data_IF_797258475044
#
_entry.id   IF_797258475044
#
_cell.length_a   1.000
_cell.length_b   1.000
_cell.length_c   1.000
_cell.angle_alpha   90.00
_cell.angle_beta   90.00
_cell.angle_gamma   90.00
#
_symmetry.space_group_name_H-M   'P 1'
#
loop_
_entity.id
_entity.type
_entity.pdbx_description
1 polymer ?
#
# COMPACT_ATOMS: atom_id res chain seq x y z
N UNK A 1 -9.59 3.98 -64.88
CA UNK A 1 -10.37 4.59 -65.27
C UNK A 1 -10.69 5.72 -64.31
N UNK A 2 -9.46 6.90 -64.75
CA UNK A 2 -10.26 7.84 -65.32
C UNK A 2 -11.00 9.04 -64.48
N UNK A 3 -10.73 10.32 -64.42
CA UNK A 3 -10.09 11.51 -64.74
C UNK A 3 -10.98 12.20 -63.77
N UNK A 4 -10.23 13.28 -62.99
CA UNK A 4 -9.90 14.72 -63.34
C UNK A 4 -10.42 15.75 -63.27
N UNK A 5 -9.75 16.55 -62.59
CA UNK A 5 -9.52 18.37 -63.15
C UNK A 5 -11.02 19.06 -62.97
N UNK A 6 -10.43 20.48 -62.66
CA UNK A 6 -9.68 21.49 -62.52
C UNK A 6 -9.97 22.39 -62.12
N UNK A 7 -9.44 23.46 -61.27
CA UNK A 7 -8.65 24.66 -61.79
C UNK A 7 -9.73 25.82 -61.95
N UNK A 8 -9.53 26.96 -61.48
CA UNK A 8 -9.25 28.49 -61.81
C UNK A 8 -10.06 29.81 -61.03
N UNK A 9 -10.35 30.32 -61.07
CA UNK A 9 -9.34 31.60 -61.12
C UNK A 9 -9.50 32.43 -59.92
N UNK A 10 -8.33 33.06 -59.37
CA UNK A 10 -8.38 34.77 -59.74
C UNK A 10 -9.19 36.04 -59.92
N UNK A 11 -8.90 37.08 -59.48
CA UNK A 11 -9.35 38.34 -59.20
C UNK A 11 -8.95 39.61 -58.59
N UNK A 12 -7.88 40.57 -58.67
CA UNK A 12 -6.88 41.44 -58.09
C UNK A 12 -8.35 42.82 -58.31
N UNK A 13 -7.76 43.58 -57.07
CA UNK A 13 -7.46 44.95 -57.43
C UNK A 13 -8.44 45.56 -55.79
N UNK A 14 -7.94 46.68 -55.40
CA UNK A 14 -7.11 47.51 -55.53
C UNK A 14 -7.26 48.74 -55.09
N UNK A 15 -6.20 49.36 -53.94
CA UNK A 15 -6.55 51.29 -53.84
C UNK A 15 -7.08 51.39 -53.04
N UNK A 16 -5.84 52.19 -52.03
CA UNK A 16 -5.50 53.39 -51.40
C UNK A 16 -6.44 54.38 -50.65
N UNK A 17 -5.40 54.54 -49.19
CA UNK A 17 -5.42 55.30 -48.24
C UNK A 17 -6.03 56.65 -47.70
N UNK A 18 -6.69 56.27 -46.44
CA UNK A 18 -6.23 57.72 -45.75
C UNK A 18 -6.23 57.52 -44.52
N UNK A 19 -4.92 58.21 -43.60
CA UNK A 19 -5.04 58.24 -42.32
C UNK A 19 -5.42 59.73 -42.60
N UNK A 20 -6.10 61.17 -41.00
CA UNK A 20 -4.98 60.21 -39.92
C UNK A 20 -6.34 60.69 -38.38
N UNK A 21 -6.02 60.34 -37.34
CA UNK A 21 -5.99 61.68 -36.21
C UNK A 21 -6.06 60.74 -35.04
N UNK A 22 -5.16 61.10 -34.16
CA UNK A 22 -5.02 61.08 -32.17
C UNK A 22 -6.04 60.68 -31.51
N UNK A 23 -5.91 59.65 -30.85
CA UNK A 23 -6.87 59.45 -30.16
C UNK A 23 -5.92 59.11 -28.93
N UNK A 24 -6.19 59.61 -27.91
CA UNK A 24 -5.72 59.07 -26.24
C UNK A 24 -5.89 57.52 -25.71
N UNK A 25 -4.87 57.17 -26.00
CA UNK A 25 -4.80 55.33 -25.09
C UNK A 25 -4.79 55.69 -23.05
N UNK A 26 -5.81 55.18 -22.84
CA UNK A 26 -5.81 55.14 -20.90
C UNK A 26 -4.54 54.15 -20.82
N UNK A 27 -3.58 54.55 -19.92
CA UNK A 27 -3.16 53.62 -19.78
C UNK A 27 -3.51 52.44 -18.60
N UNK A 28 -3.74 51.13 -19.15
CA UNK A 28 -4.10 49.87 -18.15
C UNK A 28 -2.73 49.78 -17.14
N UNK A 29 -3.26 50.54 -16.04
CA UNK A 29 -2.38 49.72 -15.46
C UNK A 29 -1.97 48.26 -14.83
N UNK A 30 -1.45 47.45 -15.30
CA UNK A 30 -1.13 45.83 -15.37
C UNK A 30 -0.94 45.90 -13.67
N UNK A 31 -1.90 45.73 -13.13
CA UNK A 31 -1.19 45.29 -11.87
C UNK A 31 -0.68 43.69 -11.80
N UNK A 32 0.53 43.86 -11.14
CA UNK A 32 1.56 42.50 -11.05
C UNK A 32 0.61 41.54 -10.16
N UNK A 33 0.08 40.57 -10.79
CA UNK A 33 -0.61 39.67 -9.92
C UNK A 33 0.95 38.94 -9.15
N UNK A 34 1.17 38.78 -7.69
CA UNK A 34 2.11 38.36 -7.29
C UNK A 34 2.75 37.11 -7.51
N UNK A 35 3.63 36.89 -8.21
CA UNK A 35 4.26 35.49 -8.55
C UNK A 35 3.94 34.45 -6.65
N UNK A 36 2.57 33.77 -7.06
CA UNK A 36 3.49 32.66 -5.85
C UNK A 36 4.35 31.98 -5.92
N UNK A 37 5.14 32.06 -4.89
CA UNK A 37 5.91 30.83 -5.22
C UNK A 37 5.10 29.46 -5.26
N UNK A 38 5.19 28.89 -6.20
CA UNK A 38 4.84 27.25 -6.24
C UNK A 38 5.60 26.73 -5.31
N UNK A 39 4.81 25.95 -4.07
CA UNK A 39 5.39 25.17 -2.92
C UNK A 39 5.72 24.02 -3.92
N UNK A 40 7.21 23.79 -4.71
CA UNK A 40 7.94 22.91 -4.85
C UNK A 40 8.18 21.38 -3.71
N UNK A 41 7.26 20.89 -3.15
CA UNK A 41 7.88 19.69 -2.42
C UNK A 41 8.72 19.22 -2.98
N UNK A 42 9.62 18.43 -2.34
CA UNK A 42 10.91 17.63 -2.57
C UNK A 42 11.02 17.04 -3.84
N UNK A 43 11.19 17.56 -5.34
CA UNK A 43 11.12 16.93 -6.54
C UNK A 43 11.89 15.82 -6.44
N UNK A 44 11.78 14.60 -6.76
CA UNK A 44 12.10 13.53 -6.79
C UNK A 44 12.89 13.26 -7.67
N UNK A 45 14.30 13.63 -7.90
CA UNK A 45 14.96 13.34 -9.30
C UNK A 45 14.62 12.32 -10.19
N UNK A 46 14.21 12.52 -11.30
CA UNK A 46 13.77 11.65 -12.46
C UNK A 46 14.45 10.45 -12.37
N UNK A 47 16.19 10.90 -12.02
CA UNK A 47 16.73 9.16 -12.06
C UNK A 47 16.50 8.33 -10.79
N UNK A 48 15.81 8.76 -9.56
CA UNK A 48 15.51 8.08 -8.63
C UNK A 48 14.02 7.35 -9.02
N UNK A 49 13.17 8.09 -9.41
CA UNK A 49 11.84 7.49 -10.03
C UNK A 49 12.10 6.67 -10.71
N UNK A 50 13.02 6.90 -11.77
CA UNK A 50 13.19 5.78 -12.70
C UNK A 50 13.95 4.42 -12.27
N UNK A 51 14.70 4.83 -11.51
CA UNK A 51 15.32 3.77 -10.30
C UNK A 51 14.41 2.47 -9.86
N UNK A 52 13.48 3.47 -9.24
CA UNK A 52 12.09 2.39 -8.31
C UNK A 52 11.73 2.18 -8.95
N UNK A 53 11.15 2.48 -10.68
CA UNK A 53 10.14 1.71 -11.07
C UNK A 53 10.83 0.53 -11.43
N UNK A 54 11.83 0.44 -12.41
CA UNK A 54 13.12 -0.30 -12.79
C UNK A 54 13.09 -1.63 -11.75
N UNK A 55 13.23 -1.02 -10.12
CA UNK A 55 13.15 -2.44 -9.17
C UNK A 55 11.71 -2.75 -8.84
N UNK A 56 10.62 -1.84 -9.11
CA UNK A 56 9.22 -2.61 -8.83
C UNK A 56 9.16 -3.56 -9.95
N UNK A 57 9.51 -3.49 -10.92
CA UNK A 57 9.49 -4.11 -11.92
C UNK A 57 10.07 -5.60 -11.77
N UNK A 58 11.18 -5.34 -11.65
CA UNK A 58 11.92 -6.67 -11.13
C UNK A 58 11.32 -7.37 -9.88
N UNK A 59 11.00 -6.91 -9.17
CA UNK A 59 10.32 -7.76 -7.73
C UNK A 59 8.98 -8.14 -8.38
N UNK A 60 7.94 -7.79 -9.09
CA UNK A 60 7.24 -7.91 -9.45
C UNK A 60 7.08 -8.90 -10.85
N UNK A 61 8.19 -9.25 -11.15
CA UNK A 61 8.38 -10.65 -11.95
C UNK A 61 9.15 -11.70 -11.12
N UNK A 62 9.70 -11.33 -10.17
CA UNK A 62 10.08 -12.69 -9.39
C UNK A 62 9.49 -12.47 -8.41
N UNK A 63 8.25 -11.88 -7.86
CA UNK A 63 7.14 -12.46 -7.24
C UNK A 63 6.45 -13.59 -7.90
N UNK A 64 6.28 -13.12 -8.96
CA UNK A 64 5.71 -14.45 -10.19
C UNK A 64 6.54 -15.70 -9.98
N UNK A 65 8.03 -15.61 -10.67
CA UNK A 65 8.25 -16.46 -10.78
C UNK A 65 8.77 -17.59 -9.15
N UNK A 66 9.03 -17.45 -7.96
CA UNK A 66 9.60 -17.47 -7.07
C UNK A 66 7.92 -17.83 -6.34
N UNK A 67 6.94 -17.38 -6.65
CA UNK A 67 5.34 -18.29 -6.19
C UNK A 67 5.14 -19.66 -7.02
N UNK A 68 5.07 -19.50 -8.27
CA UNK A 68 4.73 -20.50 -9.27
C UNK A 68 5.72 -21.24 -9.04
N UNK A 69 7.04 -21.13 -9.08
CA UNK A 69 8.58 -22.28 -9.27
C UNK A 69 9.11 -22.50 -7.56
N UNK A 70 8.69 -21.37 -6.48
CA UNK A 70 9.47 -21.70 -5.71
C UNK A 70 11.27 -21.01 -5.69
N UNK A 71 11.73 -20.61 -4.92
CA UNK A 71 12.95 -19.76 -4.60
C UNK A 71 14.03 -20.54 -5.18
N UNK A 72 13.66 -22.16 -4.83
CA UNK A 72 15.00 -22.84 -5.38
C UNK A 72 15.41 -23.29 -6.89
N UNK A 73 14.29 -23.06 -7.59
CA UNK A 73 14.11 -23.34 -9.09
C UNK A 73 13.67 -22.08 -9.80
N UNK A 74 14.15 -20.84 -9.21
CA UNK A 74 14.25 -19.37 -9.75
C UNK A 74 15.37 -19.03 -9.60
N UNK A 75 16.08 -18.62 -10.87
CA UNK A 75 17.43 -17.52 -10.70
C UNK A 75 17.52 -16.12 -11.23
N UNK A 76 17.95 -15.63 -10.70
CA UNK A 76 18.35 -14.42 -11.23
C UNK A 76 18.17 -13.90 -13.04
N UNK A 77 18.82 -15.01 -13.62
CA UNK A 77 18.97 -14.96 -15.28
C UNK A 77 17.24 -15.10 -15.65
N UNK A 78 16.93 -16.22 -14.95
CA UNK A 78 15.56 -16.10 -15.49
C UNK A 78 14.46 -14.96 -14.99
N UNK A 79 14.75 -14.34 -14.37
CA UNK A 79 13.85 -13.21 -13.91
C UNK A 79 14.58 -11.95 -15.12
N UNK A 80 15.93 -12.40 -15.13
CA UNK A 80 16.21 -11.07 -16.88
C UNK A 80 15.31 -11.33 -17.87
N UNK A 81 15.66 -12.85 -18.55
CA UNK A 81 15.18 -13.44 -19.17
C UNK A 81 13.17 -13.27 -19.71
N UNK A 82 12.55 -13.20 -18.47
CA UNK A 82 11.47 -13.02 -18.37
C UNK A 82 11.22 -11.72 -18.61
N UNK A 83 11.79 -10.45 -18.13
CA UNK A 83 11.92 -9.29 -18.60
C UNK A 83 12.17 -9.05 -19.90
N UNK A 84 13.58 -10.25 -20.69
CA UNK A 84 14.11 -9.53 -21.63
C UNK A 84 14.68 -8.30 -21.92
N UNK A 85 15.62 -8.63 -20.65
CA UNK A 85 16.90 -7.21 -20.15
C UNK A 85 18.01 -8.27 -19.36
N UNK A 86 19.49 -7.60 -19.92
CA UNK A 86 20.52 -8.33 -19.68
C UNK A 86 20.55 -8.51 -17.78
N UNK A 87 21.71 -9.48 -17.32
CA UNK A 87 21.89 -10.28 -16.20
C UNK A 87 22.54 -8.93 -15.87
N UNK A 88 23.52 -7.83 -16.37
CA UNK A 88 23.96 -6.87 -14.98
C UNK A 88 22.78 -5.85 -15.10
N UNK A 89 21.75 -6.09 -15.64
CA UNK A 89 20.66 -4.91 -15.55
C UNK A 89 19.96 -5.80 -14.09
N UNK A 90 19.87 -6.81 -13.69
CA UNK A 90 19.60 -7.28 -12.75
C UNK A 90 20.51 -6.98 -11.51
N UNK A 91 21.53 -7.22 -11.87
CA UNK A 91 22.77 -7.05 -10.67
C UNK A 91 23.28 -5.77 -10.48
N UNK A 92 22.52 -5.32 -10.86
CA UNK A 92 22.52 -3.53 -10.62
C UNK A 92 21.67 -3.23 -9.50
N UNK A 93 20.28 -3.60 -9.59
CA UNK A 93 19.66 -3.75 -8.65
C UNK A 93 19.38 -4.47 -6.82
N UNK A 94 19.79 -5.98 -7.42
CA UNK A 94 20.11 -6.75 -6.27
C UNK A 94 21.09 -7.65 -6.51
N UNK A 95 22.08 -7.26 -5.46
CA UNK A 95 23.28 -7.98 -5.36
C UNK A 95 22.88 -9.84 -5.33
N UNK A 96 21.91 -9.94 -4.67
CA UNK A 96 21.85 -11.73 -5.09
C UNK A 96 20.15 -12.09 -5.05
N UNK A 97 19.90 -12.82 -4.95
CA UNK A 97 18.78 -13.81 -4.90
C UNK A 97 17.89 -13.77 -3.62
N UNK A 98 19.04 -13.57 -2.82
CA UNK A 98 18.38 -13.73 -1.21
C UNK A 98 18.13 -12.45 -1.02
N UNK A 99 18.92 -11.21 -1.35
CA UNK A 99 18.27 -10.19 -0.94
C UNK A 99 17.09 -9.51 -1.97
N UNK A 100 17.29 -10.05 -3.30
CA UNK A 100 15.46 -10.09 -3.85
C UNK A 100 14.52 -10.95 -2.90
N UNK A 101 15.16 -11.90 -2.34
CA UNK A 101 13.86 -12.40 -1.43
C UNK A 101 13.33 -11.43 -0.24
N UNK A 102 14.57 -10.88 0.29
CA UNK A 102 14.28 -10.16 1.73
C UNK A 102 13.34 -9.04 1.41
N UNK A 103 13.68 -8.54 -0.14
CA UNK A 103 13.09 -7.29 -0.07
C UNK A 103 11.67 -7.75 -0.41
N UNK A 104 11.02 -9.05 -0.87
CA UNK A 104 10.28 -9.57 -1.50
C UNK A 104 9.20 -9.30 -0.02
N UNK A 105 9.79 -10.22 1.10
CA UNK A 105 9.07 -10.80 2.41
C UNK A 105 8.86 -10.02 3.21
N UNK A 106 9.50 -8.37 2.96
CA UNK A 106 9.65 -7.43 3.80
C UNK A 106 7.87 -6.91 3.54
N UNK A 107 7.43 -6.35 2.19
CA UNK A 107 6.40 -5.69 1.60
C UNK A 107 5.22 -6.06 2.36
N UNK A 108 5.07 -7.14 3.03
CA UNK A 108 3.30 -7.32 3.62
C UNK A 108 3.40 -6.89 4.62
N UNK A 109 4.50 -7.15 5.75
CA UNK A 109 4.36 -6.42 6.81
C UNK A 109 4.67 -4.68 6.88
N UNK A 110 5.92 -4.14 5.98
CA UNK A 110 5.75 -3.05 5.76
C UNK A 110 4.79 -2.40 5.18
N UNK A 111 3.89 -2.84 4.52
CA UNK A 111 2.53 -1.92 4.14
C UNK A 111 1.46 -1.86 5.41
N UNK A 112 1.55 -2.99 6.09
CA UNK A 112 0.61 -3.19 7.28
C UNK A 112 0.85 -1.87 8.04
N UNK A 113 1.84 -1.64 8.29
CA UNK A 113 2.96 -1.17 9.20
C UNK A 113 2.52 0.27 8.68
N UNK A 114 2.85 0.29 7.46
CA UNK A 114 2.58 1.96 6.88
C UNK A 114 1.20 2.16 6.95
N UNK A 115 0.02 1.53 7.12
CA UNK A 115 -1.29 1.53 6.97
C UNK A 115 -1.28 2.01 8.73
N UNK A 116 -0.77 1.33 9.64
CA UNK A 116 -0.92 1.25 11.01
C UNK A 116 -0.35 2.98 11.26
N UNK A 117 0.93 3.03 11.06
CA UNK A 117 1.08 4.81 10.99
C UNK A 117 0.60 5.99 10.37
N UNK A 118 -0.16 5.27 8.98
CA UNK A 118 -1.08 6.55 8.76
C UNK A 118 -2.21 6.70 9.88
N UNK A 119 -2.50 5.54 10.12
CA UNK A 119 -4.10 5.84 10.95
C UNK A 119 -3.70 6.25 12.41
N UNK A 120 -2.33 6.11 13.45
CA UNK A 120 -2.01 6.68 14.21
C UNK A 120 -1.50 8.11 14.32
N UNK A 121 -1.46 8.50 12.84
CA UNK A 121 -1.10 9.99 12.41
C UNK A 121 -2.34 11.00 12.84
N UNK A 122 -3.67 10.27 12.52
CA UNK A 122 -4.46 11.00 12.15
C UNK A 122 -5.30 10.95 13.26
N UNK A 123 -6.20 12.00 12.89
CA UNK A 123 -7.11 12.63 14.05
C UNK A 123 -8.18 11.90 14.31
N UNK A 124 -9.23 11.69 15.74
CA UNK A 124 -10.27 10.50 16.00
C UNK A 124 -9.80 10.43 17.20
N UNK A 125 -11.46 9.78 17.19
CA UNK A 125 -11.60 7.97 18.17
C UNK A 125 -11.11 7.10 17.96
N UNK A 126 -10.76 6.33 19.31
CA UNK A 126 -10.00 5.13 18.84
C UNK A 126 -10.86 3.78 18.37
N UNK A 127 -12.11 4.18 18.56
CA UNK A 127 -12.57 3.46 17.24
C UNK A 127 -12.54 3.41 16.09
N UNK A 128 -12.94 4.98 15.53
CA UNK A 128 -12.79 5.43 14.12
C UNK A 128 -11.32 4.93 13.40
N UNK A 129 -9.99 5.62 14.12
CA UNK A 129 -8.77 4.48 14.27
C UNK A 129 -9.02 2.91 14.14
N UNK A 130 -8.88 2.37 14.71
CA UNK A 130 -9.06 0.93 14.77
C UNK A 130 -9.92 0.07 13.36
N UNK A 131 -10.99 0.93 13.15
CA UNK A 131 -12.03 0.45 12.13
C UNK A 131 -11.14 1.28 10.64
N UNK A 132 -10.55 2.24 10.37
CA UNK A 132 -10.28 2.86 9.31
C UNK A 132 -8.52 1.45 9.39
N UNK A 133 -7.43 1.20 10.62
CA UNK A 133 -6.59 0.30 10.40
C UNK A 133 -7.14 -0.97 10.32
N UNK A 134 -8.29 -1.61 10.60
CA UNK A 134 -8.93 -2.86 10.31
C UNK A 134 -8.82 -2.99 8.74
N UNK A 135 -9.40 -2.06 8.24
CA UNK A 135 -9.69 -1.90 6.69
C UNK A 135 -8.30 -1.82 5.59
N UNK A 136 -8.01 -0.94 6.46
CA UNK A 136 -6.41 -0.80 5.43
C UNK A 136 -5.54 -1.63 5.60
N UNK A 137 -5.46 -2.58 6.76
CA UNK A 137 -4.18 -3.89 7.22
C UNK A 137 -5.39 -5.06 6.00
N UNK A 138 -6.59 -4.82 6.10
CA UNK A 138 -7.27 -6.05 4.96
C UNK A 138 -6.47 -5.91 3.60
N UNK A 139 -6.79 -4.48 3.53
CA UNK A 139 -6.10 -4.33 2.11
C UNK A 139 -5.01 -4.64 1.65
N UNK A 140 -4.08 -3.86 2.27
CA UNK A 140 -2.87 -4.35 2.81
C UNK A 140 -2.17 -5.73 2.30
N UNK A 141 -2.79 -6.84 3.22
CA UNK A 141 -2.56 -8.21 3.04
C UNK A 141 -3.39 -8.35 2.05
N UNK A 142 -3.99 -8.28 1.42
CA UNK A 142 -4.71 -8.85 0.04
C UNK A 142 -4.20 -8.30 -1.12
N UNK A 143 -3.65 -7.03 -1.41
CA UNK A 143 -2.54 -6.81 -1.85
C UNK A 143 -1.53 -7.79 -2.43
N UNK A 144 -1.04 -7.75 -0.99
CA UNK A 144 0.56 -8.97 -0.97
C UNK A 144 -0.04 -9.91 -0.63
N UNK A 145 -0.66 -10.94 -0.96
CA UNK A 145 -0.88 -12.29 -0.31
C UNK A 145 -0.06 -13.14 -1.23
N UNK A 146 0.97 -12.41 -2.25
CA UNK A 146 1.49 -13.55 -3.13
C UNK A 146 3.16 -13.31 -2.21
N UNK A 147 3.53 -11.92 -1.88
CA UNK A 147 4.30 -11.72 -1.16
C UNK A 147 4.44 -12.74 -0.01
N UNK A 148 3.35 -12.52 0.93
CA UNK A 148 3.19 -13.34 2.17
C UNK A 148 3.32 -14.86 2.05
N UNK A 149 2.46 -15.71 0.58
CA UNK A 149 2.64 -16.77 0.81
C UNK A 149 4.43 -17.24 0.18
N UNK A 150 5.13 -16.13 -0.05
CA UNK A 150 6.73 -16.29 -1.02
C UNK A 150 6.99 -16.40 0.80
N UNK A 151 6.43 -15.21 1.60
CA UNK A 151 7.46 -15.50 3.08
C UNK A 151 7.38 -16.55 3.31
N UNK A 152 5.74 -16.84 3.99
CA UNK A 152 5.39 -17.91 4.77
C UNK A 152 6.24 -19.55 4.17
N UNK A 153 6.67 -19.58 2.64
CA UNK A 153 7.41 -21.14 2.67
C UNK A 153 8.79 -20.79 2.33
N UNK A 154 9.54 -19.05 2.27
CA UNK A 154 10.57 -19.38 1.79
C UNK A 154 11.86 -18.47 3.23
N UNK A 155 10.61 -18.51 4.20
CA UNK A 155 11.39 -17.65 5.47
C UNK A 155 12.99 -18.08 6.11
N UNK A 156 12.69 -19.56 6.08
CA UNK A 156 14.07 -20.47 6.26
C UNK A 156 14.97 -19.79 5.21
N UNK A 157 15.04 -19.32 4.26
CA UNK A 157 16.40 -18.89 3.28
C UNK A 157 16.72 -16.98 3.55
N UNK A 158 15.82 -16.72 4.50
CA UNK A 158 16.23 -15.28 4.95
C UNK A 158 17.84 -15.23 5.96
N UNK A 159 18.47 -14.33 5.28
CA UNK A 159 19.71 -14.13 6.43
C UNK A 159 19.40 -13.66 8.05
N UNK A 160 20.08 -13.86 8.68
CA UNK A 160 19.63 -13.50 10.51
C UNK A 160 19.07 -12.08 10.66
N UNK A 161 20.15 -11.00 9.97
CA UNK A 161 19.65 -10.05 9.74
C UNK A 161 18.19 -9.55 9.00
N UNK A 162 18.02 -10.04 7.64
CA UNK A 162 16.94 -9.77 7.32
C UNK A 162 15.53 -10.31 8.12
N UNK A 163 16.14 -12.13 8.53
CA UNK A 163 14.84 -11.98 9.23
C UNK A 163 14.65 -10.46 10.96
N UNK A 164 15.56 -10.69 11.67
CA UNK A 164 15.67 -9.50 12.47
C UNK A 164 14.72 -8.45 11.91
N UNK A 165 14.69 -7.78 11.26
CA UNK A 165 14.24 -6.99 10.01
C UNK A 165 12.94 -6.57 10.03
N UNK A 166 12.68 -7.82 9.58
CA UNK A 166 11.46 -8.35 9.53
C UNK A 166 10.46 -8.11 11.15
N UNK A 167 11.44 -8.79 11.70
CA UNK A 167 10.35 -9.33 13.27
C UNK A 167 10.76 -7.96 13.75
N UNK A 168 11.31 -6.65 13.89
CA UNK A 168 11.54 -5.72 14.55
C UNK A 168 10.31 -4.96 13.78
N UNK A 169 10.03 -4.64 12.75
CA UNK A 169 8.56 -4.23 11.74
C UNK A 169 7.30 -5.28 12.67
N UNK A 170 7.45 -6.32 12.76
CA UNK A 170 6.21 -6.80 13.31
C UNK A 170 6.04 -6.31 15.30
N UNK A 171 7.37 -6.63 15.60
CA UNK A 171 7.12 -5.79 16.92
C UNK A 171 6.88 -4.50 17.45
N UNK A 172 7.07 -3.84 16.26
CA UNK A 172 6.28 -2.36 16.47
C UNK A 172 4.82 -2.37 15.79
N UNK A 173 4.43 -2.95 14.86
CA UNK A 173 2.99 -3.13 14.68
C UNK A 173 2.29 -3.73 16.23
N UNK A 174 2.89 -4.70 16.40
CA UNK A 174 2.12 -5.16 17.35
C UNK A 174 2.02 -3.97 19.00
N UNK A 175 3.51 -3.53 19.04
CA UNK A 175 3.01 -2.57 20.43
C UNK A 175 2.06 -1.06 19.67
N UNK A 176 2.26 -0.69 18.64
CA UNK A 176 1.27 0.43 18.21
C UNK A 176 0.07 0.02 18.21
N UNK A 177 -0.39 -1.48 17.73
CA UNK A 177 -1.96 -1.83 17.51
C UNK A 177 -2.81 -1.76 19.08
N UNK A 178 -1.59 -2.46 20.36
CA UNK A 178 -2.10 -2.55 22.05
C UNK A 178 -2.09 -1.22 22.41
N UNK A 179 -0.68 -0.40 21.95
CA UNK A 179 -1.41 0.97 22.35
C UNK A 179 -2.75 1.69 21.72
N UNK A 180 -3.39 1.47 20.72
CA UNK A 180 -4.28 2.45 19.98
C UNK A 180 -5.44 1.42 20.90
N UNK A 181 -5.82 0.23 21.07
CA UNK A 181 -6.52 -0.45 21.99
C UNK A 181 -6.43 -0.21 23.10
N UNK A 182 -5.19 -0.13 23.38
CA UNK A 182 -4.99 0.75 25.52
C UNK A 182 -6.17 1.87 25.64
N UNK A 183 -5.64 2.75 24.40
CA UNK A 183 -6.20 3.90 24.45
C UNK A 183 -7.70 3.57 24.68
N UNK A 184 -8.60 2.85 23.31
CA UNK A 184 -9.70 2.69 23.32
C UNK A 184 -10.22 1.89 24.95
N UNK A 185 -9.71 1.25 25.40
CA UNK A 185 -10.28 0.74 26.77
C UNK A 185 -10.00 2.13 27.85
N UNK A 186 -9.02 2.54 27.70
CA UNK A 186 -8.94 3.75 28.95
C UNK A 186 -10.07 5.05 28.23
N UNK A 187 -10.64 5.17 27.35
CA UNK A 187 -11.44 5.90 27.19
C UNK A 187 -13.25 5.63 26.84
N UNK A 188 -13.37 4.31 27.33
CA UNK A 188 -14.29 3.54 27.63
C UNK A 188 -14.83 2.65 26.51
N UNK A 189 -14.05 2.98 25.40
CA UNK A 189 -15.09 3.10 23.83
C UNK A 189 -14.68 1.51 23.38
N UNK A 190 -13.58 0.84 23.99
CA UNK A 190 -13.33 -0.45 24.11
C UNK A 190 -13.78 -1.39 25.11
N UNK A 191 -14.31 -2.91 25.15
CA UNK A 191 -14.31 -3.71 26.54
C UNK A 191 -13.46 -4.82 26.56
N UNK A 192 -12.30 -4.49 26.21
CA UNK A 192 -11.59 -5.82 26.64
C UNK A 192 -10.79 -6.55 27.48
N UNK A 193 -10.72 -7.47 27.90
CA UNK A 193 -9.91 -7.81 28.85
C UNK A 193 -8.55 -7.96 29.19
N UNK A 194 -8.11 -8.19 28.17
CA UNK A 194 -6.70 -8.40 27.69
C UNK A 194 -6.47 -7.71 25.99
N UNK A 195 -5.79 -6.65 26.00
CA UNK A 195 -5.31 -6.00 24.78
C UNK A 195 -4.56 -6.52 24.07
N UNK A 196 -3.18 -7.28 24.79
CA UNK A 196 -2.48 -8.04 23.97
C UNK A 196 -3.10 -9.37 23.28
N UNK A 197 -3.86 -10.11 23.73
CA UNK A 197 -4.25 -11.02 22.89
C UNK A 197 -5.85 -10.49 22.24
N UNK A 198 -6.17 -9.20 22.02
CA UNK A 198 -7.11 -8.97 21.21
C UNK A 198 -6.20 -8.34 19.61
N UNK A 199 -5.17 -7.21 20.34
CA UNK A 199 -4.17 -7.48 18.84
C UNK A 199 -3.82 -8.48 18.30
N UNK A 200 -3.44 -9.87 19.07
CA UNK A 200 -3.14 -11.02 18.23
C UNK A 200 -4.38 -11.93 17.57
N UNK A 201 -5.62 -11.65 17.97
CA UNK A 201 -6.83 -12.03 17.38
C UNK A 201 -7.34 -11.03 16.01
N UNK A 202 -7.05 -10.00 16.49
CA UNK A 202 -6.94 -9.15 15.07
C UNK A 202 -5.87 -9.33 13.88
N UNK A 203 -4.88 -9.16 14.21
CA UNK A 203 -3.45 -9.60 13.41
C UNK A 203 -3.90 -11.39 12.98
N UNK A 204 -4.36 -12.24 13.64
CA UNK A 204 -4.83 -13.43 12.94
C UNK A 204 -6.05 -13.31 11.99
N UNK A 205 -7.07 -12.67 12.49
CA UNK A 205 -8.43 -12.49 11.41
C UNK A 205 -7.96 -11.53 9.84
N UNK A 206 -6.80 -10.86 9.96
CA UNK A 206 -6.80 -10.25 8.80
C UNK A 206 -5.45 -11.19 8.47
N UNK A 207 -4.46 -11.37 8.75
CA UNK A 207 -3.85 -11.91 8.26
C UNK A 207 -3.52 -13.56 6.99
N UNK A 208 -4.85 -14.37 8.32
CA UNK A 208 -5.10 -15.16 7.79
C UNK A 208 -6.09 -15.32 6.69
N UNK A 209 -6.65 -13.86 6.29
CA UNK A 209 -7.08 -13.73 4.45
C UNK A 209 -6.84 -14.28 3.47
N UNK A 210 -4.91 -13.90 3.46
CA UNK A 210 -4.03 -14.10 2.39
C UNK A 210 -4.39 -15.77 1.90
N UNK A 211 -4.46 -16.35 3.07
CA UNK A 211 -4.90 -18.44 2.81
C UNK A 211 -6.40 -18.40 1.92
N UNK A 212 -7.09 -17.66 2.37
CA UNK A 212 -8.58 -18.25 2.41
C UNK A 212 -9.02 -17.21 0.76
N UNK A 213 -8.58 -16.03 0.77
CA UNK A 213 -9.65 -15.19 0.10
C UNK A 213 -9.05 -15.30 -0.89
N UNK A 214 -10.13 -15.25 -2.36
CA UNK A 214 -9.70 -15.43 -3.55
C UNK A 214 -10.43 -14.75 -4.65
N UNK A 215 -9.51 -13.52 -5.08
CA UNK A 215 -9.76 -12.51 -6.52
C UNK A 215 -11.51 -12.61 -6.93
N UNK A 216 -11.69 -13.85 -7.33
CA UNK A 216 -13.02 -14.40 -8.18
C UNK A 216 -13.67 -14.75 -7.57
N UNK A 217 -13.77 -14.19 -5.65
CA UNK A 217 -14.80 -15.21 -4.83
C UNK A 217 -16.05 -14.04 -5.23
N UNK A 218 -16.82 -14.52 -3.73
CA UNK A 218 -18.06 -13.66 -3.33
C UNK A 218 -18.00 -11.99 -3.40
N UNK A 219 -16.91 -11.32 -2.74
CA UNK A 219 -16.67 -10.24 -2.18
C UNK A 219 -15.17 -9.88 -3.49
N UNK A 220 -15.54 -8.54 -2.95
CA UNK A 220 -14.59 -7.43 -3.73
C UNK A 220 -12.92 -7.30 -2.71
N UNK A 221 -11.62 -7.01 -2.81
CA UNK A 221 -11.43 -6.68 -1.77
C UNK A 221 -11.52 -5.60 -0.46
N UNK A 222 -12.37 -4.45 -1.19
CA UNK A 222 -13.40 -3.51 -0.54
C UNK A 222 -14.44 -3.79 0.34
N UNK A 223 -15.30 -4.83 -0.23
CA UNK A 223 -16.10 -5.36 0.76
C UNK A 223 -16.05 -6.05 1.78
N UNK A 224 -14.81 -6.95 1.71
CA UNK A 224 -14.11 -7.88 2.78
C UNK A 224 -13.29 -7.75 3.42
N UNK A 225 -12.60 -6.37 3.50
CA UNK A 225 -12.03 -4.95 4.41
C UNK A 225 -12.77 -4.28 4.80
N UNK A 226 -14.45 -3.45 4.28
CA UNK A 226 -14.90 -3.62 5.17
C UNK A 226 -15.89 -4.07 5.99
N UNK A 227 -16.03 -5.52 5.99
CA UNK A 227 -17.00 -6.24 6.90
C UNK A 227 -15.86 -6.79 7.83
N UNK A 228 -14.71 -7.03 7.56
CA UNK A 228 -14.11 -7.56 8.44
C UNK A 228 -13.23 -6.00 9.72
N UNK A 229 -13.71 -4.71 9.17
CA UNK A 229 -13.53 -3.88 10.06
C UNK A 229 -14.92 -4.07 10.87
N UNK A 230 -15.81 -4.18 11.20
CA UNK A 230 -17.14 -4.45 11.27
C UNK A 230 -17.13 -5.24 12.00
N UNK A 231 -16.50 -7.00 11.85
CA UNK A 231 -16.24 -7.69 13.01
C UNK A 231 -15.37 -7.53 13.95
N UNK A 232 -14.11 -6.80 13.28
CA UNK A 232 -13.06 -6.51 14.82
C UNK A 232 -13.61 -5.30 15.45
N UNK A 233 -14.63 -4.57 14.83
CA UNK A 233 -15.18 -3.60 16.26
C UNK A 233 -16.07 -4.47 16.52
N UNK A 234 -17.38 -5.16 16.28
CA UNK A 234 -17.81 -6.28 17.07
C UNK A 234 -17.13 -6.75 18.34
N UNK A 235 -15.87 -7.30 18.18
CA UNK A 235 -15.21 -8.47 18.84
C UNK A 235 -14.60 -6.89 19.86
N UNK A 236 -14.29 -6.38 19.66
CA UNK A 236 -13.77 -5.25 20.76
C UNK A 236 -14.57 -4.32 21.81
N UNK A 237 -15.89 -4.23 20.95
CA UNK A 237 -16.90 -3.48 21.68
C UNK A 237 -17.62 -4.51 22.05
N UNK A 238 -17.87 -5.92 22.50
CA UNK A 238 -19.03 -6.79 22.97
C UNK A 238 -18.44 -6.58 24.26
N UNK A 239 -19.63 -6.62 25.41
CA UNK A 239 -19.89 -6.58 26.17
C UNK A 239 -19.30 -8.22 26.60
N UNK A 240 -18.44 -8.84 27.36
CA UNK A 240 -17.86 -9.92 27.50
C UNK A 240 -19.51 -10.50 28.78
N UNK A 241 -20.02 -11.65 27.80
CA UNK A 241 -20.75 -12.65 28.11
C UNK A 241 -20.75 -12.99 30.02
N UNK A 242 -21.89 -12.78 30.86
CA UNK A 242 -21.05 -12.75 32.55
C UNK A 242 -20.90 -14.21 32.63
N UNK A 243 -19.51 -14.44 32.59
CA UNK A 243 -19.07 -15.89 32.89
C UNK A 243 -20.03 -15.60 34.03
N UNK A 244 -20.61 -16.60 34.41
CA UNK A 244 -21.12 -17.34 35.63
C UNK A 244 -19.92 -18.28 36.17
N UNK A 245 -18.72 -17.70 37.04
CA UNK A 245 -18.03 -18.36 37.64
C UNK A 245 -18.45 -19.57 38.17
N UNK A 246 -18.51 -20.98 37.60
CA UNK A 246 -18.89 -22.19 38.27
C UNK A 246 -17.80 -22.36 39.10
N UNK A 247 -18.07 -22.33 40.67
CA UNK A 247 -17.35 -23.08 41.55
C UNK A 247 -17.31 -24.19 41.32
N UNK A 248 -16.16 -24.95 41.11
CA UNK A 248 -15.59 -26.13 41.24
C UNK A 248 -15.28 -26.27 42.84
N UNK A 249 -16.48 -26.39 43.06
CA UNK A 249 -16.24 -27.15 44.45
C UNK A 249 -15.38 -28.70 44.53
N UNK A 250 -14.29 -28.22 44.86
CA UNK A 250 -12.90 -29.24 45.40
C UNK A 250 -14.23 -30.24 46.38
N UNK A 251 -14.48 -30.91 46.22
CA UNK A 251 -14.99 -31.73 47.07
C UNK A 251 -14.19 -32.52 48.01
N UNK A 252 -13.74 -32.45 48.69
CA UNK A 252 -12.30 -33.31 49.53
C UNK A 252 -13.14 -34.55 49.61
N UNK A 253 -12.00 -35.31 49.55
CA UNK A 253 -12.37 -36.90 49.87
C UNK A 253 -11.38 -37.09 51.04
N UNK A 254 -11.97 -37.29 51.66
CA UNK A 254 -11.44 -38.33 52.91
C UNK A 254 -10.26 -39.43 52.78
#
# INVERSE_FOLDING_TARGET
MKKELARKTAGQSGLRKTAPAHGVRPSVRRESSADQPFDEGPVEDIRDAVSRLKRERIISTAVDLFYHHGLGNTTLEAVAEKMNVTKPFIYSHFKSKNHLLAEICSRGIRASLEALNRVVASDGTATEKIEALAHDFMLAVLENQRHIAIYTREEKYLSSDDSEAINAMRREFDRKICALLTEGVTTGEFMVDDVHLAALAIGGIVSWSSVWYRSNGRLTPAQTATHIAELVLAMIQAKPARRKRARVALAGAA
#
